data_IF_432413834922
#
_entry.id   IF_432413834922
#
_cell.length_a   1.000
_cell.length_b   1.000
_cell.length_c   1.000
_cell.angle_alpha   90.00
_cell.angle_beta   90.00
_cell.angle_gamma   90.00
#
_symmetry.space_group_name_H-M   'P 1'
#
loop_
_entity.id
_entity.type
_entity.pdbx_description
1 polymer ?
#
# COMPACT_ATOMS: atom_id res chain seq x y z
N UNK A 1 -26.09 -28.65 12.33
CA UNK A 1 -25.57 -27.95 10.73
C UNK A 1 -24.76 -29.43 10.67
N UNK A 2 -24.73 -30.73 9.77
CA UNK A 2 -23.80 -31.42 9.86
C UNK A 2 -22.67 -31.38 8.71
N UNK A 3 -21.43 -31.10 8.89
CA UNK A 3 -20.24 -31.12 7.53
C UNK A 3 -19.68 -32.60 7.81
N UNK A 4 -19.16 -32.62 5.99
CA UNK A 4 -18.58 -34.11 5.65
C UNK A 4 -16.84 -33.96 5.96
N UNK A 5 -16.13 -34.28 7.01
CA UNK A 5 -15.05 -34.22 7.16
C UNK A 5 -14.13 -35.00 5.67
N UNK A 6 -13.52 -34.32 4.88
CA UNK A 6 -12.97 -34.55 3.74
C UNK A 6 -11.14 -34.65 4.07
N UNK A 7 -10.65 -36.04 3.58
CA UNK A 7 -9.35 -36.63 3.77
C UNK A 7 -8.47 -35.57 2.87
N UNK A 8 -6.95 -36.20 2.93
CA UNK A 8 -6.34 -35.51 1.49
C UNK A 8 -6.58 -36.09 0.48
N UNK A 9 -6.89 -36.97 0.02
CA UNK A 9 -7.22 -38.01 -0.73
C UNK A 9 -8.39 -37.42 -1.58
N UNK A 10 -8.98 -37.13 -0.87
CA UNK A 10 -10.66 -36.38 -1.54
C UNK A 10 -11.80 -37.34 -0.57
N UNK A 11 -11.42 -38.50 -0.07
CA UNK A 11 -12.39 -39.25 0.63
C UNK A 11 -13.05 -38.74 1.46
N UNK A 12 -14.53 -39.22 1.87
CA UNK A 12 -15.04 -39.13 3.13
C UNK A 12 -13.83 -39.48 4.71
N UNK A 13 -13.93 -38.84 5.49
CA UNK A 13 -13.48 -39.35 6.67
C UNK A 13 -14.82 -39.42 8.19
N UNK A 14 -15.75 -38.97 7.69
CA UNK A 14 -16.82 -39.31 8.47
C UNK A 14 -17.40 -37.98 8.80
N UNK A 15 -18.69 -37.35 9.55
CA UNK A 15 -19.29 -36.13 9.61
C UNK A 15 -18.88 -35.47 10.70
N UNK A 16 -19.03 -33.99 10.97
CA UNK A 16 -18.77 -33.58 12.23
C UNK A 16 -20.17 -32.29 11.53
N UNK A 17 -20.81 -32.53 13.34
CA UNK A 17 -21.97 -31.59 14.15
C UNK A 17 -21.59 -29.97 14.75
N UNK A 18 -21.86 -29.24 13.65
CA UNK A 18 -21.72 -27.75 14.46
C UNK A 18 -22.47 -27.25 14.79
N UNK A 19 -22.36 -26.23 15.70
CA UNK A 19 -23.45 -25.39 16.68
C UNK A 19 -24.16 -24.58 15.47
N UNK A 20 -25.75 -24.56 15.04
CA UNK A 20 -26.03 -24.05 13.96
C UNK A 20 -26.29 -22.94 14.73
N UNK A 21 -26.38 -22.29 15.99
CA UNK A 21 -26.26 -21.03 16.71
C UNK A 21 -24.92 -19.84 16.36
N UNK A 22 -23.93 -20.97 15.84
CA UNK A 22 -22.49 -20.20 15.47
C UNK A 22 -22.47 -20.43 14.07
N UNK A 23 -22.53 -21.17 13.47
CA UNK A 23 -22.21 -21.66 12.38
C UNK A 23 -23.17 -21.35 10.90
N UNK A 24 -24.70 -21.29 11.40
CA UNK A 24 -25.43 -21.05 10.77
C UNK A 24 -26.07 -19.81 10.81
N UNK A 25 -25.46 -18.80 10.79
CA UNK A 25 -25.88 -17.48 11.15
C UNK A 25 -25.73 -16.62 9.45
N UNK A 26 -26.88 -16.00 9.28
CA UNK A 26 -27.22 -15.28 7.79
C UNK A 26 -25.70 -14.31 7.66
N UNK A 27 -25.01 -14.30 6.90
CA UNK A 27 -23.69 -13.63 6.24
C UNK A 27 -24.21 -11.99 6.58
N UNK A 28 -23.49 -11.10 7.55
CA UNK A 28 -23.38 -9.64 7.25
C UNK A 28 -21.99 -9.49 6.53
N UNK A 29 -22.66 -8.75 5.57
CA UNK A 29 -21.85 -8.09 4.57
C UNK A 29 -20.71 -6.87 5.18
N UNK A 30 -21.30 -6.49 6.08
CA UNK A 30 -20.77 -5.03 6.90
C UNK A 30 -19.67 -5.76 7.55
N UNK A 31 -19.73 -6.36 8.38
CA UNK A 31 -18.96 -7.18 9.25
C UNK A 31 -17.57 -7.81 8.08
N UNK A 32 -18.35 -8.37 7.71
CA UNK A 32 -17.29 -9.13 6.73
C UNK A 32 -16.26 -8.47 5.85
N UNK A 33 -17.05 -7.65 5.49
CA UNK A 33 -16.01 -6.23 4.53
C UNK A 33 -15.08 -5.53 5.50
N UNK A 34 -15.08 -5.16 6.43
CA UNK A 34 -14.37 -4.59 7.64
C UNK A 34 -13.21 -5.82 8.31
N UNK A 35 -13.52 -7.32 8.40
CA UNK A 35 -12.82 -7.96 8.16
C UNK A 35 -11.61 -8.45 7.18
N UNK A 36 -12.22 -8.41 5.79
CA UNK A 36 -11.40 -8.04 4.85
C UNK A 36 -10.41 -7.51 4.94
N UNK A 37 -11.31 -5.95 4.87
CA UNK A 37 -10.41 -5.26 4.86
C UNK A 37 -8.86 -4.89 6.27
N UNK A 38 -9.27 -5.72 7.31
CA UNK A 38 -8.27 -5.69 8.15
C UNK A 38 -7.74 -6.49 7.67
N UNK A 39 -7.90 -7.78 7.62
CA UNK A 39 -6.72 -9.23 7.09
C UNK A 39 -6.02 -7.99 5.87
N UNK A 40 -6.46 -7.56 4.89
CA UNK A 40 -5.81 -7.12 3.64
C UNK A 40 -4.69 -5.72 4.19
N UNK A 41 -4.71 -4.98 5.44
CA UNK A 41 -4.22 -4.49 5.60
C UNK A 41 -2.89 -4.74 6.54
N UNK A 42 -3.37 -5.91 7.46
CA UNK A 42 -2.69 -6.52 8.11
C UNK A 42 -0.92 -7.51 7.10
N UNK A 43 -1.49 -7.89 5.99
CA UNK A 43 -1.16 -8.43 4.79
C UNK A 43 0.21 -7.24 3.88
N UNK A 44 -0.08 -5.68 4.27
CA UNK A 44 0.64 -4.67 4.01
C UNK A 44 1.79 -4.02 4.31
N UNK A 45 2.93 -4.34 3.87
CA UNK A 45 4.37 -3.96 4.84
C UNK A 45 4.44 -2.10 4.79
N UNK A 46 3.91 -1.52 3.67
CA UNK A 46 3.95 -0.31 3.56
C UNK A 46 5.48 0.58 3.67
N UNK A 47 6.18 -0.27 2.90
CA UNK A 47 7.40 -0.11 2.72
C UNK A 47 7.86 0.93 1.79
N UNK A 48 6.95 1.26 0.58
CA UNK A 48 7.14 1.99 -0.77
C UNK A 48 7.90 3.61 0.01
N UNK A 49 8.58 4.09 -0.84
CA UNK A 49 9.23 5.20 -0.63
C UNK A 49 9.75 5.88 -1.70
N UNK A 50 9.60 7.21 -1.76
CA UNK A 50 9.95 8.06 -2.59
C UNK A 50 11.31 9.19 -2.02
N UNK A 51 12.05 9.72 -2.63
CA UNK A 51 13.19 10.47 -2.23
C UNK A 51 12.49 12.21 -3.01
N UNK A 52 12.37 12.88 -1.84
CA UNK A 52 12.16 14.40 -1.29
C UNK A 52 13.11 15.32 -2.22
N UNK A 53 12.86 16.34 -2.78
CA UNK A 53 14.05 17.34 -3.30
C UNK A 53 15.19 17.74 -2.02
N UNK A 54 14.72 17.69 -0.46
CA UNK A 54 15.84 17.65 0.73
C UNK A 54 16.31 16.07 0.19
N UNK A 55 16.10 15.30 0.05
CA UNK A 55 16.99 13.64 0.26
C UNK A 55 17.56 13.53 -1.13
N UNK A 56 17.63 13.95 -2.00
CA UNK A 56 18.07 13.72 -3.62
C UNK A 56 19.15 14.69 -3.49
N UNK A 57 20.40 13.72 -3.87
CA UNK A 57 21.57 13.48 -4.17
C UNK A 57 21.99 14.55 -5.71
N UNK A 58 21.98 15.85 -5.53
CA UNK A 58 22.16 17.44 -6.40
C UNK A 58 22.91 17.98 -5.74
N UNK A 59 23.49 18.97 -6.34
CA UNK A 59 24.14 20.24 -6.28
C UNK A 59 22.82 21.43 -6.05
N UNK A 60 22.94 21.99 -5.25
CA UNK A 60 21.82 22.89 -4.50
C UNK A 60 22.31 24.23 -5.58
N UNK A 61 23.54 24.62 -6.08
CA UNK A 61 24.08 25.58 -6.84
C UNK A 61 22.80 25.83 -7.66
N UNK A 62 22.44 27.40 -7.99
CA UNK A 62 21.96 27.76 -8.85
C UNK A 62 22.32 28.03 -10.07
N UNK A 63 21.67 27.13 -11.16
CA UNK A 63 21.65 26.14 -12.56
C UNK A 63 22.62 27.49 -13.05
N UNK A 64 21.65 28.58 -13.21
CA UNK A 64 22.35 29.94 -13.97
C UNK A 64 21.77 30.78 -13.42
N UNK A 65 22.93 32.16 -14.32
CA UNK A 65 22.18 33.81 -13.42
C UNK A 65 20.68 33.90 -13.49
N UNK A 66 20.47 34.92 -12.76
CA UNK A 66 19.16 35.70 -12.62
C UNK A 66 18.28 35.89 -14.13
N UNK A 67 19.22 36.89 -14.33
CA UNK A 67 18.87 37.44 -15.93
C UNK A 67 19.66 37.10 -17.23
N UNK A 68 19.03 37.43 -18.28
CA UNK A 68 19.79 37.26 -19.77
C UNK A 68 20.37 36.18 -19.94
N UNK A 69 19.87 35.12 -19.56
CA UNK A 69 19.79 33.65 -20.10
C UNK A 69 18.74 33.41 -21.33
N UNK A 70 17.91 34.27 -21.22
CA UNK A 70 16.00 33.65 -22.33
C UNK A 70 15.57 32.56 -21.56
N UNK A 71 15.61 31.66 -20.65
CA UNK A 71 15.02 30.75 -20.00
C UNK A 71 14.57 31.47 -18.73
N UNK A 72 13.85 30.27 -18.34
CA UNK A 72 13.21 30.20 -16.60
C UNK A 72 14.22 30.58 -15.37
N UNK A 73 13.43 31.12 -14.37
CA UNK A 73 14.49 31.17 -13.50
C UNK A 73 14.19 30.12 -12.64
N UNK A 74 15.64 29.34 -12.50
CA UNK A 74 15.80 28.17 -11.75
C UNK A 74 16.84 28.27 -10.87
N UNK A 75 16.63 27.62 -9.43
CA UNK A 75 17.61 27.62 -8.50
C UNK A 75 18.45 26.26 -8.62
N UNK A 76 18.01 24.95 -7.46
CA UNK A 76 18.92 23.72 -7.42
C UNK A 76 17.85 23.06 -8.44
N UNK A 77 18.70 22.14 -8.72
CA UNK A 77 18.56 20.55 -10.13
C UNK A 77 17.66 20.02 -9.07
N UNK A 78 17.54 19.96 -7.71
CA UNK A 78 16.76 19.15 -7.07
C UNK A 78 15.12 19.51 -7.34
N UNK A 79 15.08 20.49 -7.86
CA UNK A 79 13.26 20.81 -7.54
C UNK A 79 12.05 20.17 -8.21
N UNK A 80 11.12 19.49 -7.93
CA UNK A 80 10.60 18.34 -8.87
C UNK A 80 10.29 18.84 -10.50
N UNK A 81 10.33 20.00 -10.79
CA UNK A 81 9.88 19.82 -12.23
C UNK A 81 11.24 19.62 -13.17
N UNK A 82 12.45 18.99 -12.40
CA UNK A 82 13.11 18.33 -13.33
C UNK A 82 13.57 17.64 -13.37
N UNK A 83 13.80 16.75 -14.38
CA UNK A 83 14.14 15.23 -14.34
C UNK A 83 15.15 14.59 -13.26
N UNK A 84 14.79 13.87 -12.38
CA UNK A 84 15.67 13.29 -11.39
C UNK A 84 15.54 14.08 -9.81
N UNK A 85 14.48 15.24 -10.43
CA UNK A 85 14.38 15.94 -9.28
C UNK A 85 13.18 15.18 -8.11
N UNK A 86 13.39 16.03 -7.04
CA UNK A 86 12.45 15.03 -5.97
C UNK A 86 10.79 15.14 -6.19
N UNK A 87 10.49 14.32 -5.54
CA UNK A 87 8.86 14.13 -5.54
C UNK A 87 8.31 15.06 -4.21
N UNK A 88 7.07 15.27 -5.05
CA UNK A 88 6.56 15.84 -3.99
C UNK A 88 5.02 14.92 -3.83
N UNK A 89 4.52 14.59 -2.41
CA UNK A 89 3.02 14.14 -2.39
C UNK A 89 3.12 12.72 -2.87
N UNK A 90 4.66 11.93 -2.78
CA UNK A 90 4.66 10.65 -2.91
C UNK A 90 4.74 9.70 -2.01
N UNK A 91 4.64 8.34 -2.75
CA UNK A 91 4.43 7.54 -0.79
C UNK A 91 5.42 7.40 -0.26
N UNK A 92 4.77 7.49 1.38
CA UNK A 92 5.86 7.42 2.45
C UNK A 92 5.87 6.49 3.33
N UNK A 93 6.86 5.70 3.85
CA UNK A 93 6.60 4.25 4.22
C UNK A 93 5.54 4.22 5.46
N UNK A 94 4.71 3.94 6.06
CA UNK A 94 3.84 4.10 7.02
C UNK A 94 2.82 2.59 7.46
N UNK A 95 2.31 2.28 8.28
CA UNK A 95 1.42 1.47 8.87
C UNK A 95 0.05 1.39 8.03
N UNK A 96 -0.50 0.12 8.05
CA UNK A 96 -1.79 0.43 7.11
C UNK A 96 -3.12 0.01 7.94
#
# INVERSE_FOLDING_TARGET
MKLDVIKLDGGKAGSVDLDEALFGLEPRADILHRVVRWQRARAQAGTHSVLTRAEVSYSTKKIYRQKGTGGARHGSKKAPIFRHGGVVKGPIPRSH
#
